data_IF_970223430353
#
_entry.id   IF_970223430353
#
_cell.length_a   1.000
_cell.length_b   1.000
_cell.length_c   1.000
_cell.angle_alpha   90.00
_cell.angle_beta   90.00
_cell.angle_gamma   90.00
#
_symmetry.space_group_name_H-M   'P 1'
#
loop_
_entity.id
_entity.type
_entity.pdbx_description
1 polymer ?
#
# COMPACT_ATOMS: atom_id res chain seq x y z
N UNK A 1 72.67 -35.02 -32.48
CA UNK A 1 71.05 -36.26 -32.28
C UNK A 1 70.71 -35.56 -31.06
N UNK A 2 69.81 -33.82 -31.16
CA UNK A 2 69.41 -33.30 -30.16
C UNK A 2 68.20 -33.28 -30.42
N UNK A 3 67.22 -33.81 -29.68
CA UNK A 3 65.47 -33.44 -29.87
C UNK A 3 65.04 -32.19 -28.63
N UNK A 4 64.78 -31.29 -29.46
CA UNK A 4 64.50 -29.85 -28.66
C UNK A 4 63.09 -30.00 -28.70
N UNK A 5 62.51 -30.59 -27.11
CA UNK A 5 61.41 -30.27 -26.72
C UNK A 5 60.81 -29.47 -26.49
N UNK A 6 60.20 -28.75 -27.52
CA UNK A 6 59.06 -27.46 -27.09
C UNK A 6 58.43 -27.58 -26.25
N UNK A 7 57.94 -26.80 -25.03
CA UNK A 7 56.96 -26.93 -24.59
C UNK A 7 56.29 -25.61 -24.80
N UNK A 8 55.20 -25.53 -25.32
CA UNK A 8 54.08 -24.45 -25.14
C UNK A 8 52.97 -24.39 -23.75
N UNK A 9 53.52 -23.78 -23.18
CA UNK A 9 52.72 -23.28 -21.87
C UNK A 9 51.59 -22.54 -22.66
N UNK A 10 50.57 -22.93 -22.44
CA UNK A 10 48.99 -22.28 -22.86
C UNK A 10 48.81 -21.68 -21.16
N UNK A 11 49.21 -20.32 -21.50
CA UNK A 11 49.07 -19.73 -19.87
C UNK A 11 47.26 -19.20 -20.29
N UNK A 12 46.21 -20.24 -19.56
CA UNK A 12 44.59 -20.27 -19.50
C UNK A 12 44.53 -18.81 -18.41
N UNK A 13 44.38 -17.35 -19.09
CA UNK A 13 44.09 -16.28 -18.51
C UNK A 13 42.53 -16.52 -17.94
N UNK A 14 41.79 -16.94 -16.87
CA UNK A 14 40.50 -17.44 -16.08
C UNK A 14 40.76 -15.53 -15.99
N UNK A 15 39.95 -15.19 -16.96
CA UNK A 15 38.80 -13.08 -16.58
C UNK A 15 37.50 -14.14 -15.99
N UNK A 16 38.03 -13.57 -14.54
CA UNK A 16 36.54 -13.50 -13.42
C UNK A 16 35.81 -12.37 -14.01
N UNK A 17 34.94 -12.24 -14.18
CA UNK A 17 33.91 -11.86 -14.69
C UNK A 17 33.26 -11.08 -13.40
N UNK A 18 33.58 -10.39 -12.58
CA UNK A 18 32.59 -9.99 -11.03
C UNK A 18 31.36 -9.37 -11.56
N UNK A 19 30.32 -10.21 -12.18
CA UNK A 19 29.07 -9.54 -12.02
C UNK A 19 28.86 -8.74 -10.71
N UNK A 20 29.21 -7.75 -10.84
CA UNK A 20 28.74 -6.83 -9.76
C UNK A 20 27.20 -6.65 -9.40
N UNK A 21 26.69 -7.42 -9.35
CA UNK A 21 24.75 -7.47 -9.04
C UNK A 21 24.73 -6.33 -8.17
N UNK A 22 24.41 -5.31 -8.99
CA UNK A 22 23.60 -4.02 -7.98
C UNK A 22 22.44 -4.84 -7.03
N UNK A 23 22.92 -5.01 -6.46
CA UNK A 23 21.36 -5.29 -5.02
C UNK A 23 20.93 -4.30 -5.12
N UNK A 24 19.89 -3.04 -6.20
CA UNK A 24 18.64 -2.24 -5.60
C UNK A 24 17.91 -3.05 -4.94
N UNK A 25 17.92 -2.00 -3.66
CA UNK A 25 17.26 -2.69 -2.25
C UNK A 25 15.71 -2.27 -3.16
N UNK A 26 15.03 -3.29 -3.48
CA UNK A 26 13.52 -3.15 -3.89
C UNK A 26 13.00 -2.98 -2.91
N UNK A 27 12.41 -1.91 -2.28
CA UNK A 27 11.52 -2.19 -1.52
C UNK A 27 10.51 -2.67 -1.77
N UNK A 28 9.46 -3.89 -1.06
CA UNK A 28 8.28 -4.33 -0.97
C UNK A 28 7.41 -3.75 -1.37
N UNK A 29 7.14 -4.69 -2.36
CA UNK A 29 5.57 -4.24 -3.32
C UNK A 29 4.40 -5.02 -2.49
N UNK A 30 3.40 -4.65 -2.07
CA UNK A 30 2.23 -5.34 -1.32
C UNK A 30 0.92 -5.56 -2.09
N UNK A 31 0.85 -6.54 -2.87
CA UNK A 31 -0.23 -6.06 -3.53
C UNK A 31 -1.86 -6.53 -2.80
N UNK A 32 -2.69 -5.70 -2.56
CA UNK A 32 -3.71 -5.99 -1.78
C UNK A 32 -4.41 -7.03 -2.05
N UNK A 33 -4.22 -7.43 -3.41
CA UNK A 33 -5.16 -9.12 -4.23
C UNK A 33 -4.34 -9.58 -3.33
N UNK A 34 -2.93 -10.20 -2.97
CA UNK A 34 -2.72 -11.23 -2.92
C UNK A 34 -2.36 -11.45 -0.76
N UNK A 35 -3.00 -10.79 -0.68
CA UNK A 35 -3.82 -10.70 0.97
C UNK A 35 -5.53 -11.14 1.10
N UNK A 36 -5.81 -11.21 -0.22
CA UNK A 36 -7.40 -11.68 -0.34
C UNK A 36 -8.53 -10.50 -0.27
N UNK A 37 -8.41 -9.39 -0.71
CA UNK A 37 -8.82 -8.39 -1.47
C UNK A 37 -9.57 -8.58 -2.47
N UNK A 38 -10.97 -8.26 -2.43
CA UNK A 38 -11.87 -8.63 -3.58
C UNK A 38 -12.26 -7.46 -4.31
N UNK A 39 -12.04 -7.31 -5.76
CA UNK A 39 -11.90 -6.20 -6.94
C UNK A 39 -13.35 -6.30 -7.37
N UNK A 40 -14.33 -6.09 -6.76
CA UNK A 40 -16.12 -6.53 -6.99
C UNK A 40 -16.65 -5.15 -6.23
N UNK A 41 -15.81 -4.14 -5.07
CA UNK A 41 -16.57 -2.49 -5.01
C UNK A 41 -17.89 -3.52 -3.64
N UNK A 42 -17.90 -4.63 -3.74
CA UNK A 42 -18.99 -4.82 -2.95
C UNK A 42 -18.47 -5.79 -1.02
N UNK A 43 -17.59 -6.71 -1.95
CA UNK A 43 -17.43 -8.00 -0.76
C UNK A 43 -16.00 -6.58 0.30
N UNK A 44 -16.07 -6.32 1.88
CA UNK A 44 -15.32 -6.02 2.59
C UNK A 44 -13.70 -6.55 2.22
N UNK A 45 -13.04 -5.67 2.34
CA UNK A 45 -11.62 -5.62 1.91
C UNK A 45 -10.92 -5.33 2.77
N UNK A 46 -11.34 -4.75 3.93
CA UNK A 46 -10.45 -3.82 5.19
C UNK A 46 -9.68 -5.14 5.67
N UNK A 47 -9.82 -6.59 5.60
CA UNK A 47 -9.04 -7.46 6.32
C UNK A 47 -7.68 -7.57 5.56
N UNK A 48 -7.66 -7.18 4.23
CA UNK A 48 -6.49 -7.41 3.12
C UNK A 48 -5.83 -5.94 3.02
N UNK A 49 -5.89 -5.00 3.24
CA UNK A 49 -5.48 -4.20 3.47
C UNK A 49 -4.84 -4.05 4.70
N UNK A 50 -5.24 -3.97 5.74
CA UNK A 50 -4.99 -4.02 7.22
C UNK A 50 -3.62 -5.41 6.98
N UNK A 51 -3.88 -6.57 6.57
CA UNK A 51 -2.64 -7.23 6.36
C UNK A 51 -1.65 -6.83 5.47
N UNK A 52 -1.95 -6.36 4.35
CA UNK A 52 -0.75 -5.28 3.07
C UNK A 52 -0.11 -4.47 4.48
N UNK A 53 -0.58 -3.88 5.06
CA UNK A 53 -0.28 -2.61 5.80
C UNK A 53 0.82 -3.24 7.10
N UNK A 54 0.37 -4.09 7.68
CA UNK A 54 1.03 -4.97 8.75
C UNK A 54 2.15 -6.02 8.29
N UNK A 55 2.23 -5.68 7.10
CA UNK A 55 3.79 -6.10 6.26
C UNK A 55 4.69 -5.42 6.01
N UNK A 56 4.22 -4.28 5.17
CA UNK A 56 4.56 -3.14 4.91
C UNK A 56 5.16 -2.23 6.06
N UNK A 57 4.43 -2.08 6.94
CA UNK A 57 5.16 -1.29 8.58
C UNK A 57 6.25 -2.30 9.13
N UNK A 58 6.05 -3.89 9.08
CA UNK A 58 7.01 -4.85 9.28
C UNK A 58 8.22 -4.64 8.89
N UNK A 59 8.22 -3.85 7.46
CA UNK A 59 9.62 -3.76 6.98
C UNK A 59 10.98 -2.30 7.25
N UNK A 60 11.38 -2.80 7.36
CA UNK A 60 13.03 -1.48 8.02
C UNK A 60 13.11 -1.25 6.52
N UNK A 61 12.40 -1.69 5.44
CA UNK A 61 13.38 -0.73 4.22
C UNK A 61 11.93 0.00 3.53
N UNK A 62 11.99 1.01 2.54
CA UNK A 62 10.92 1.31 2.08
C UNK A 62 10.03 0.64 1.39
N UNK A 63 8.82 0.64 1.28
CA UNK A 63 7.66 0.00 0.93
C UNK A 63 6.64 0.56 -0.07
N UNK A 64 5.84 -0.15 -0.92
CA UNK A 64 5.02 0.05 -1.48
C UNK A 64 3.32 -0.78 -0.99
N UNK A 65 2.79 -0.37 -0.91
CA UNK A 65 0.88 -1.17 -1.07
C UNK A 65 0.75 -0.81 -2.10
N UNK A 66 0.16 -1.79 -2.92
CA UNK A 66 0.04 -1.59 -4.04
C UNK A 66 -2.00 -2.06 -4.43
N UNK A 67 -2.34 -0.95 -4.87
CA UNK A 67 -4.27 -1.66 -5.34
C UNK A 67 -4.55 -1.06 -7.03
N UNK A 68 -4.76 -2.28 -7.41
CA UNK A 68 -4.38 -2.48 -8.64
C UNK A 68 -5.89 -2.40 -9.41
N UNK A 69 -5.96 -1.65 -10.38
CA UNK A 69 -7.35 -1.34 -11.20
C UNK A 69 -8.26 -1.94 -11.07
N UNK A 70 -9.72 -1.57 -10.22
CA UNK A 70 -10.57 -2.33 -9.25
C UNK A 70 -11.28 -1.37 -8.43
N UNK A 71 -12.39 -1.99 -8.03
CA UNK A 71 -13.12 -0.75 -7.10
C UNK A 71 -13.20 -2.31 -5.69
N UNK A 72 -12.81 -1.45 -4.63
CA UNK A 72 -12.19 -2.54 -3.43
C UNK A 72 -12.99 -1.87 -2.51
N UNK A 73 -14.54 -2.25 -1.66
CA UNK A 73 -15.29 -2.17 -0.37
C UNK A 73 -13.97 -1.36 0.42
N UNK A 74 -14.01 -0.52 1.22
CA UNK A 74 -13.65 -0.46 2.50
C UNK A 74 -14.41 0.62 3.33
N UNK A 75 -15.17 -0.71 4.38
CA UNK A 75 -15.61 -0.04 5.65
C UNK A 75 -14.98 1.13 6.61
N UNK A 76 -15.07 1.28 7.83
CA UNK A 76 -14.02 1.62 8.74
C UNK A 76 -12.87 1.24 8.53
N UNK A 77 -11.28 1.93 8.16
CA UNK A 77 -10.43 0.94 8.32
C UNK A 77 -9.30 2.14 8.74
N UNK A 78 -8.31 1.87 9.54
CA UNK A 78 -7.35 2.27 10.60
C UNK A 78 -5.69 1.70 10.07
N UNK A 79 -5.20 2.60 9.55
CA UNK A 79 -4.24 2.37 9.42
C UNK A 79 -2.75 2.48 10.61
N UNK A 80 -2.43 1.50 11.31
CA UNK A 80 -1.87 1.93 12.96
C UNK A 80 -0.22 1.40 13.08
N UNK A 81 0.56 2.74 13.30
CA UNK A 81 1.96 2.65 13.64
C UNK A 81 2.37 2.03 15.45
N UNK A 82 3.15 2.02 15.84
CA UNK A 82 4.41 2.95 15.27
C UNK A 82 4.98 1.39 13.98
N UNK A 83 5.23 2.08 12.66
CA UNK A 83 6.06 1.16 11.31
C UNK A 83 7.88 1.05 11.91
N UNK A 84 8.34 -0.10 11.49
CA UNK A 84 9.85 0.00 11.59
C UNK A 84 10.58 1.22 10.37
N UNK A 85 9.51 1.18 9.58
CA UNK A 85 10.16 1.95 8.77
C UNK A 85 9.48 3.54 8.27
N UNK A 86 9.98 4.53 7.77
CA UNK A 86 9.10 5.82 8.01
C UNK A 86 9.34 6.09 6.39
N UNK A 87 9.11 5.31 5.36
CA UNK A 87 8.37 5.68 3.70
C UNK A 87 7.72 4.52 3.20
N UNK A 88 6.43 4.55 3.73
CA UNK A 88 5.50 3.55 3.12
C UNK A 88 4.79 4.49 2.12
N UNK A 89 4.50 4.07 1.05
CA UNK A 89 3.45 4.81 0.12
C UNK A 89 2.41 3.51 -0.32
N UNK A 90 1.56 4.48 -0.43
CA UNK A 90 0.58 3.91 -0.96
C UNK A 90 -0.44 4.17 -2.58
N UNK A 91 0.34 2.84 -3.58
CA UNK A 91 -0.12 3.50 -4.75
C UNK A 91 -1.54 2.78 -4.95
N UNK A 92 -2.80 3.51 -5.71
CA UNK A 92 -3.99 3.27 -5.90
C UNK A 92 -4.12 3.61 -7.56
N UNK A 93 -4.15 2.85 -8.30
CA UNK A 93 -4.60 2.71 -9.44
C UNK A 93 -5.89 2.26 -9.99
N UNK A 94 -6.93 1.96 -8.98
CA UNK A 94 -8.37 1.50 -8.45
C UNK A 94 -9.18 2.35 -7.80
N UNK A 95 -10.02 2.21 -7.48
CA UNK A 95 -11.33 3.17 -6.77
C UNK A 95 -11.20 2.26 -5.39
N UNK A 96 -11.26 3.19 -4.07
CA UNK A 96 -11.61 2.95 -2.51
C UNK A 96 -12.87 3.17 -2.67
N UNK A 97 -14.01 2.36 -2.39
CA UNK A 97 -15.22 2.56 -1.80
C UNK A 97 -15.41 2.42 -0.72
N UNK A 98 -16.74 3.38 -0.11
CA UNK A 98 -17.24 3.10 1.00
C UNK A 98 -18.51 2.40 1.10
N UNK A 99 -19.18 2.03 2.28
CA UNK A 99 -20.43 1.70 2.39
C UNK A 99 -21.37 2.56 1.75
N UNK A 100 -22.39 2.05 1.12
CA UNK A 100 -23.90 3.30 0.92
C UNK A 100 -24.41 3.66 2.26
N UNK A 101 -24.51 3.10 3.28
CA UNK A 101 -24.67 3.21 4.42
C UNK A 101 -23.50 4.04 5.30
N UNK A 102 -23.41 5.33 5.56
CA UNK A 102 -22.85 6.47 5.79
C UNK A 102 -22.84 6.08 7.49
N UNK A 103 -24.08 5.19 8.29
CA UNK A 103 -24.09 5.25 9.37
C UNK A 103 -22.62 4.33 10.09
N UNK A 104 -22.07 3.55 9.17
CA UNK A 104 -21.44 2.32 9.57
C UNK A 104 -20.12 3.09 9.60
N UNK A 105 -19.88 4.04 8.85
CA UNK A 105 -18.61 4.69 9.04
C UNK A 105 -18.14 5.38 10.06
N UNK A 106 -18.63 5.69 11.23
CA UNK A 106 -18.47 6.62 12.48
C UNK A 106 -17.99 8.02 11.93
N UNK A 107 -17.17 8.21 12.70
CA UNK A 107 -16.45 9.80 12.61
C UNK A 107 -15.44 10.08 11.15
N UNK A 108 -14.65 8.82 11.19
CA UNK A 108 -14.04 8.94 10.06
C UNK A 108 -13.61 7.54 9.11
N UNK A 109 -13.70 7.59 7.52
CA UNK A 109 -13.68 6.39 7.10
C UNK A 109 -12.25 5.63 6.98
N UNK A 110 -11.48 6.67 6.06
CA UNK A 110 -10.00 5.89 6.39
C UNK A 110 -8.73 6.82 7.20
N UNK A 111 -8.33 6.38 8.13
CA UNK A 111 -7.52 7.13 8.97
C UNK A 111 -6.28 6.03 9.04
N UNK A 112 -4.99 7.23 9.35
CA UNK A 112 -3.97 6.87 9.85
C UNK A 112 -3.69 7.31 11.48
N UNK A 113 -2.51 6.58 12.35
CA UNK A 113 -2.61 6.70 13.34
C UNK A 113 -1.48 6.39 14.12
N UNK A 114 -0.75 7.16 14.58
CA UNK A 114 1.05 6.81 14.96
C UNK A 114 2.09 6.54 14.09
N UNK A 115 1.41 7.04 12.75
CA UNK A 115 2.71 6.77 11.74
C UNK A 115 3.38 7.80 11.28
N UNK A 116 4.60 7.70 10.77
CA UNK A 116 5.51 8.55 10.04
C UNK A 116 5.84 7.99 8.63
N UNK A 117 5.74 9.07 7.58
CA UNK A 117 6.41 8.99 6.22
C UNK A 117 5.28 8.49 5.60
N UNK A 118 3.97 8.48 5.66
CA UNK A 118 3.55 7.76 4.32
C UNK A 118 2.94 8.46 3.69
N UNK A 119 2.51 8.39 2.12
CA UNK A 119 2.57 8.97 1.11
C UNK A 119 1.28 7.87 0.40
N UNK A 120 0.12 8.63 -0.41
CA UNK A 120 -0.55 8.30 -1.15
C UNK A 120 -0.61 8.81 -2.55
N UNK A 121 -0.49 8.29 -3.60
CA UNK A 121 -0.50 8.43 -4.95
C UNK A 121 -1.49 7.79 -5.53
N UNK A 122 -2.26 8.46 -6.42
CA UNK A 122 -3.60 7.95 -7.64
C UNK A 122 -4.68 7.68 -6.82
N UNK A 123 -4.93 7.34 -7.81
CA UNK A 123 -6.96 6.32 -7.46
C UNK A 123 -7.86 7.63 -7.40
N UNK A 124 -9.25 6.70 -6.97
CA UNK A 124 -10.22 7.35 -6.87
C UNK A 124 -10.79 6.72 -5.51
N UNK A 125 -10.79 8.04 -4.24
CA UNK A 125 -11.67 7.67 -3.33
C UNK A 125 -13.16 8.53 -3.34
N UNK A 126 -14.28 7.23 -3.38
CA UNK A 126 -15.52 7.23 -3.56
C UNK A 126 -16.37 6.86 -1.91
N UNK A 127 -16.71 8.48 -1.44
CA UNK A 127 -17.28 8.17 -0.49
C UNK A 127 -18.63 7.47 -0.15
N UNK A 128 -19.38 7.60 -1.26
CA UNK A 128 -20.65 7.55 -1.02
C UNK A 128 -21.51 8.56 -0.80
N UNK A 129 -21.54 9.87 -0.45
CA UNK A 129 -21.77 10.72 0.26
C UNK A 129 -23.63 10.99 -0.36
N UNK A 130 -24.08 10.58 -0.95
CA UNK A 130 -24.98 11.16 -1.42
C UNK A 130 -26.24 10.83 -0.50
N UNK A 131 -26.54 9.54 0.49
CA UNK A 131 -27.79 8.95 1.55
C UNK A 131 -26.83 9.92 2.52
N UNK A 132 -25.96 10.62 2.93
CA UNK A 132 -25.73 11.80 3.97
C UNK A 132 -26.29 13.20 3.83
N UNK A 133 -25.91 13.57 2.21
CA UNK A 133 -26.22 14.73 2.25
C UNK A 133 -27.95 14.72 2.00
N UNK A 134 -28.58 13.77 1.32
CA UNK A 134 -30.14 13.59 1.25
C UNK A 134 -30.74 13.45 2.55
N UNK A 135 -29.93 13.00 3.78
CA UNK A 135 -30.25 13.63 5.18
C UNK A 135 -30.40 14.92 5.25
N UNK A 136 -29.31 15.61 5.23
CA UNK A 136 -29.02 16.67 5.81
C UNK A 136 -29.76 17.19 5.38
N UNK A 137 -30.23 17.58 3.98
CA UNK A 137 -31.21 18.36 3.17
C UNK A 137 -32.69 18.01 3.38
N UNK A 138 -33.04 16.71 4.31
CA UNK A 138 -34.47 16.94 4.44
C UNK A 138 -34.84 17.08 6.01
N UNK A 139 -33.85 17.95 7.20
CA UNK A 139 -33.78 18.52 8.40
C UNK A 139 -33.90 17.09 8.97
N UNK A 140 -33.86 16.15 8.71
CA UNK A 140 -33.87 15.12 9.73
C UNK A 140 -32.61 14.94 10.53
N UNK A 141 -33.08 13.92 12.10
CA UNK A 141 -31.85 14.06 12.67
C UNK A 141 -30.33 13.19 12.82
N UNK A 142 -29.12 13.84 11.53
CA UNK A 142 -28.55 13.30 11.11
C UNK A 142 -27.46 13.81 11.37
N UNK A 143 -26.29 12.24 10.97
CA UNK A 143 -24.95 12.63 12.47
C UNK A 143 -24.20 13.79 11.85
N UNK A 144 -24.08 14.79 13.24
CA UNK A 144 -23.22 16.53 13.20
C UNK A 144 -21.70 15.44 13.13
N UNK A 145 -21.18 15.92 12.12
CA UNK A 145 -19.95 15.98 11.98
C UNK A 145 -19.62 14.48 11.32
N UNK A 146 -20.07 13.41 10.54
CA UNK A 146 -19.67 12.82 10.03
C UNK A 146 -19.35 13.23 8.55
N UNK A 147 -17.90 13.11 8.09
CA UNK A 147 -17.11 13.38 7.57
C UNK A 147 -16.72 12.15 6.36
N UNK A 148 -17.40 12.58 5.15
CA UNK A 148 -17.19 11.01 4.18
C UNK A 148 -16.03 10.74 3.52
N UNK A 149 -15.15 11.96 3.80
CA UNK A 149 -13.92 11.56 3.09
C UNK A 149 -12.85 12.57 4.78
N UNK A 150 -12.53 11.61 5.42
CA UNK A 150 -11.32 12.08 6.57
C UNK A 150 -10.16 11.02 5.85
N UNK A 151 -9.12 11.40 5.33
CA UNK A 151 -7.89 10.89 5.74
C UNK A 151 -7.28 12.10 7.01
N UNK A 152 -7.10 11.63 8.33
CA UNK A 152 -6.27 12.27 9.42
C UNK A 152 -5.29 11.76 9.55
N UNK A 153 -4.24 12.28 9.72
CA UNK A 153 -2.96 12.27 9.58
C UNK A 153 -2.27 12.44 10.37
N UNK A 154 -2.29 11.82 12.14
CA UNK A 154 -1.56 12.81 13.26
C UNK A 154 -0.16 12.13 13.23
N UNK A 155 0.28 13.90 12.85
CA UNK A 155 1.47 13.68 12.64
C UNK A 155 2.03 14.39 14.08
N UNK A 156 2.62 12.84 14.75
CA UNK A 156 3.20 13.61 16.09
C UNK A 156 5.12 13.95 15.99
N UNK A 157 5.39 15.08 15.92
CA UNK A 157 6.57 15.51 16.48
C UNK A 157 7.16 15.18 17.34
#
# INVERSE_FOLDING_TARGET
MDSSTSYFALSFAFFFLTSSASLTASGGKHNVLDYGAKPDGRTDSSKAFLAAWEQACRSTKPTTIYVPPSKFLLPNVAFRGPCKNNATSIRIDGILVAPSDYRVLGEQWIFFENVNGVSIFGGILDGRGIGLWTCKNSSRNCPTGATVCSIITKIFS
#
